data_IF_993947019557
#
_entry.id   IF_993947019557
#
_cell.length_a   1.000
_cell.length_b   1.000
_cell.length_c   1.000
_cell.angle_alpha   90.00
_cell.angle_beta   90.00
_cell.angle_gamma   90.00
#
_symmetry.space_group_name_H-M   'P 1'
#
loop_
_entity.id
_entity.type
_entity.pdbx_description
1 polymer ?
#
# COMPACT_ATOMS: atom_id res chain seq x y z
N UNK A 1 -16.47 -25.00 -3.25
CA UNK A 1 -16.19 -24.17 -4.14
C UNK A 1 -15.06 -23.75 -3.67
N UNK A 2 -13.82 -23.53 -4.27
CA UNK A 2 -12.10 -23.59 -3.72
C UNK A 2 -12.00 -21.78 -3.72
N UNK A 3 -11.40 -21.67 -2.59
CA UNK A 3 -11.01 -20.21 -2.17
C UNK A 3 -9.63 -19.69 -2.67
N UNK A 4 -9.63 -18.73 -3.51
CA UNK A 4 -8.27 -18.66 -3.88
C UNK A 4 -7.59 -17.44 -3.22
N UNK A 5 -6.53 -17.75 -2.23
CA UNK A 5 -5.60 -16.36 -1.88
C UNK A 5 -4.68 -16.41 -2.70
N UNK A 6 -4.27 -14.42 -3.10
CA UNK A 6 -3.10 -14.19 -3.70
C UNK A 6 -2.59 -13.31 -2.98
N UNK A 7 -1.47 -13.48 -2.86
CA UNK A 7 -0.58 -12.15 -1.87
C UNK A 7 0.58 -11.65 -2.55
N UNK A 8 0.51 -10.83 -2.58
CA UNK A 8 1.59 -9.74 -3.72
C UNK A 8 2.59 -8.76 -2.44
N UNK A 9 3.61 -9.48 -2.42
CA UNK A 9 4.37 -8.98 -1.32
C UNK A 9 5.24 -8.00 -1.25
N UNK A 10 5.77 -6.51 -0.79
CA UNK A 10 6.75 -5.49 -1.74
C UNK A 10 7.80 -5.32 -0.90
N UNK A 11 9.09 -5.58 -1.24
CA UNK A 11 9.89 -5.51 -0.79
C UNK A 11 9.83 -3.58 0.17
N UNK A 12 10.41 -3.13 0.78
CA UNK A 12 11.06 -1.90 1.41
C UNK A 12 11.07 -1.21 0.45
N UNK A 13 12.11 -1.02 -0.65
CA UNK A 13 12.33 -0.13 -1.73
C UNK A 13 11.26 0.02 -2.85
N UNK A 14 10.39 -1.38 -2.84
CA UNK A 14 8.81 -1.15 -4.24
C UNK A 14 8.10 -0.49 -3.04
N UNK A 15 7.91 -0.49 -1.91
CA UNK A 15 7.02 0.53 -1.02
C UNK A 15 7.29 1.56 -0.80
N UNK A 16 8.46 1.83 -1.08
CA UNK A 16 9.06 3.30 -1.38
C UNK A 16 8.06 3.88 -3.08
N UNK A 17 8.68 3.43 -3.28
CA UNK A 17 8.39 3.23 -5.35
C UNK A 17 6.74 3.83 -4.94
N UNK A 18 6.64 2.52 -4.46
CA UNK A 18 4.80 2.89 -4.59
C UNK A 18 4.10 4.05 -3.91
N UNK A 19 5.08 4.59 -2.28
CA UNK A 19 4.19 5.71 -2.24
C UNK A 19 4.58 6.95 -2.80
N UNK A 20 5.52 7.10 -3.60
CA UNK A 20 5.95 8.09 -3.84
C UNK A 20 5.42 8.15 -5.26
N UNK A 21 5.06 7.16 -6.34
CA UNK A 21 4.16 7.24 -7.28
C UNK A 21 3.07 7.37 -6.89
N UNK A 22 2.31 6.50 -5.99
CA UNK A 22 0.87 7.39 -5.80
C UNK A 22 1.18 8.76 -5.70
N UNK A 23 1.24 9.53 -4.88
CA UNK A 23 1.37 10.69 -4.44
C UNK A 23 1.38 11.73 -5.65
N UNK A 24 2.56 11.34 -6.94
CA UNK A 24 2.26 11.79 -8.04
C UNK A 24 1.14 11.99 -8.75
N UNK A 25 -0.10 11.19 -8.25
CA UNK A 25 -1.16 11.18 -9.19
C UNK A 25 -2.48 11.47 -7.98
N UNK A 26 -2.00 11.69 -6.68
CA UNK A 26 -3.25 11.83 -5.65
C UNK A 26 -2.24 12.66 -4.63
N UNK A 27 -2.13 14.25 -5.19
CA UNK A 27 -0.92 15.24 -4.18
C UNK A 27 -1.40 15.24 -2.86
N UNK A 28 -2.62 15.32 -2.53
CA UNK A 28 -3.36 15.49 -1.45
C UNK A 28 -3.17 14.25 -0.30
N UNK A 29 -2.61 13.15 -0.87
CA UNK A 29 -1.88 11.87 -0.21
C UNK A 29 -1.00 12.38 0.98
N UNK A 30 0.10 13.13 0.50
CA UNK A 30 1.10 13.49 1.10
C UNK A 30 1.70 15.14 0.70
N UNK A 31 2.31 15.68 2.00
CA UNK A 31 1.86 17.37 2.01
C UNK A 31 3.66 17.04 0.45
N UNK A 32 4.27 18.22 0.26
CA UNK A 32 5.33 18.35 -0.56
C UNK A 32 6.47 17.75 -0.12
N UNK A 33 7.46 17.50 -0.07
CA UNK A 33 8.84 17.39 0.31
C UNK A 33 9.27 15.95 -0.13
N UNK A 34 10.54 15.81 0.60
CA UNK A 34 10.95 14.59 0.10
C UNK A 34 10.51 13.50 1.27
N UNK A 35 9.96 12.37 0.87
CA UNK A 35 9.92 11.13 1.50
C UNK A 35 11.37 10.42 1.93
N UNK A 36 11.19 10.51 3.32
CA UNK A 36 12.09 10.08 3.96
C UNK A 36 12.64 8.63 4.19
N UNK A 37 11.31 7.84 4.36
CA UNK A 37 10.61 6.82 4.53
C UNK A 37 10.08 6.48 5.28
N UNK A 38 9.33 5.08 5.13
CA UNK A 38 8.15 4.69 6.16
C UNK A 38 8.06 4.22 7.26
N UNK A 39 7.07 3.60 7.89
CA UNK A 39 6.82 2.96 9.00
C UNK A 39 5.61 1.93 8.76
N UNK A 40 5.94 0.35 9.00
CA UNK A 40 4.44 -0.42 8.95
C UNK A 40 4.21 -0.28 10.20
N UNK A 41 2.58 -0.53 10.80
CA UNK A 41 2.15 -0.32 11.75
C UNK A 41 1.43 -1.65 12.24
N UNK A 42 1.83 -2.65 13.07
CA UNK A 42 0.78 -3.98 12.90
C UNK A 42 -0.50 -3.73 13.49
N UNK A 43 -1.48 -4.75 13.44
CA UNK A 43 -2.84 -4.36 13.91
C UNK A 43 -2.97 -4.86 14.92
N UNK A 44 -3.68 -3.97 16.13
CA UNK A 44 -4.25 -4.49 17.13
C UNK A 44 -4.88 -5.46 17.47
N UNK A 45 -5.50 -5.73 16.89
CA UNK A 45 -6.47 -6.84 16.88
C UNK A 45 -6.75 -7.62 15.15
N UNK A 46 -6.97 -8.76 15.17
CA UNK A 46 -6.94 -9.98 14.64
C UNK A 46 -8.03 -9.32 13.62
N UNK A 47 -7.76 -9.69 12.12
CA UNK A 47 -8.83 -8.48 10.85
C UNK A 47 -8.92 -7.43 11.04
N UNK A 48 -7.85 -6.75 11.55
CA UNK A 48 -7.64 -5.51 11.54
C UNK A 48 -6.86 -4.99 10.34
N UNK A 49 -6.86 -4.36 9.44
CA UNK A 49 -5.48 -3.39 8.82
C UNK A 49 -4.53 -2.69 9.05
N UNK A 50 -3.00 -3.39 8.61
CA UNK A 50 -1.98 -2.58 9.20
C UNK A 50 -1.83 -1.11 8.75
N UNK A 51 -1.49 -0.40 9.56
CA UNK A 51 -1.03 1.02 9.09
C UNK A 51 0.18 1.37 8.93
N UNK A 52 0.22 2.20 8.17
CA UNK A 52 1.45 2.78 7.10
C UNK A 52 1.37 4.08 7.66
N UNK A 53 2.46 5.08 7.98
CA UNK A 53 3.20 6.12 8.51
C UNK A 53 4.50 6.39 7.50
N UNK A 54 4.14 7.92 6.84
CA UNK A 54 5.02 8.48 5.96
C UNK A 54 5.97 9.29 6.71
N UNK A 55 7.26 9.32 6.72
CA UNK A 55 8.11 10.63 7.59
C UNK A 55 8.67 11.37 5.69
N UNK A 56 7.96 12.66 6.15
CA UNK A 56 8.49 13.53 4.54
C UNK A 56 8.88 14.77 5.26
N UNK A 57 10.14 15.05 4.66
CA UNK A 57 10.83 16.32 5.33
C UNK A 57 10.01 17.68 4.59
N UNK A 58 9.99 18.48 5.22
CA UNK A 58 9.01 19.95 5.12
C UNK A 58 9.66 20.55 5.55
N UNK A 59 9.95 21.88 4.91
CA UNK A 59 10.13 23.44 4.92
C UNK A 59 9.60 24.37 5.61
N UNK A 60 9.58 25.02 6.73
CA UNK A 60 9.05 26.01 7.79
C UNK A 60 9.87 27.30 7.21
N UNK A 61 10.15 28.20 6.10
CA UNK A 61 11.01 29.31 6.17
C UNK A 61 12.12 28.64 6.15
N UNK A 62 13.67 28.79 7.19
CA UNK A 62 14.42 28.45 7.30
C UNK A 62 14.81 27.26 8.05
N UNK A 63 13.59 26.86 8.44
CA UNK A 63 13.66 25.03 9.10
C UNK A 63 12.66 24.59 8.51
N UNK A 64 13.82 22.76 8.41
CA UNK A 64 13.41 22.10 7.73
C UNK A 64 12.74 21.02 9.26
N UNK A 65 11.61 20.38 8.98
CA UNK A 65 10.83 19.69 10.26
C UNK A 65 10.38 18.12 9.47
N UNK A 66 10.96 17.30 9.62
CA UNK A 66 10.33 15.94 9.69
C UNK A 66 8.59 15.91 9.89
N UNK A 67 8.25 15.57 9.24
CA UNK A 67 6.27 15.37 9.86
C UNK A 67 5.82 13.74 9.22
N UNK A 68 5.71 13.18 10.02
CA UNK A 68 5.16 11.81 9.82
C UNK A 68 3.59 11.88 9.78
N UNK A 69 3.15 11.40 8.42
CA UNK A 69 1.94 11.35 7.92
C UNK A 69 1.18 9.50 7.67
N UNK A 70 -0.20 9.51 8.92
CA UNK A 70 -0.66 8.32 8.74
C UNK A 70 -1.44 8.25 7.32
N UNK A 71 -1.07 7.28 6.73
CA UNK A 71 -2.02 7.11 5.60
C UNK A 71 -3.62 6.34 5.72
N UNK A 72 -4.69 6.45 5.23
CA UNK A 72 -5.73 5.82 5.49
C UNK A 72 -5.33 5.04 4.79
N UNK A 73 -6.37 3.75 5.03
CA UNK A 73 -6.68 2.66 4.53
C UNK A 73 -6.80 2.37 3.24
N UNK A 74 -7.65 3.15 2.95
CA UNK A 74 -8.56 3.48 1.37
C UNK A 74 -7.23 3.42 0.53
N UNK A 75 -6.57 5.02 0.86
CA UNK A 75 -5.33 5.14 -0.03
C UNK A 75 -4.29 4.00 -0.04
N UNK A 76 -3.51 2.98 1.17
CA UNK A 76 -3.27 2.24 0.92
C UNK A 76 -3.33 1.16 -0.02
N UNK A 77 -4.66 0.48 0.13
CA UNK A 77 -5.32 -0.46 -1.03
C UNK A 77 -5.03 0.04 -2.19
N UNK A 78 -5.55 1.64 -2.58
CA UNK A 78 -5.24 1.74 -3.95
C UNK A 78 -3.47 1.92 -4.38
N UNK A 79 -3.03 2.56 -4.10
CA UNK A 79 -1.37 2.48 -3.67
C UNK A 79 -0.98 1.45 -4.22
N UNK A 80 -1.44 -0.15 -3.41
CA UNK A 80 -0.96 -1.43 -3.80
C UNK A 80 -1.39 -1.61 -5.00
N UNK A 81 -2.86 -1.63 -5.27
CA UNK A 81 -3.36 -1.84 -6.47
C UNK A 81 -3.05 -1.10 -7.68
N UNK A 82 -2.33 0.34 -7.81
CA UNK A 82 -1.94 0.97 -8.99
C UNK A 82 0.03 0.12 -8.92
N UNK A 83 0.56 -0.05 -8.27
CA UNK A 83 1.49 -0.25 -7.67
C UNK A 83 1.64 -1.57 -9.27
N UNK A 84 0.72 -2.31 -8.24
CA UNK A 84 0.57 -3.99 -9.36
C UNK A 84 0.57 -3.11 -10.48
N UNK A 85 -0.73 -2.66 -11.42
CA UNK A 85 -0.99 -2.12 -12.41
C UNK A 85 0.55 -1.32 -13.25
N UNK A 86 0.59 -0.47 -12.83
CA UNK A 86 2.30 -0.18 -13.51
C UNK A 86 3.24 -1.20 -13.54
N UNK A 87 3.23 -2.26 -12.58
CA UNK A 87 4.46 -3.03 -13.06
C UNK A 87 4.06 -4.22 -13.56
N UNK A 88 2.75 -4.12 -14.34
CA UNK A 88 2.48 -5.27 -14.74
C UNK A 88 1.86 -6.23 -14.22
N UNK A 89 1.87 -6.32 -13.03
CA UNK A 89 1.50 -7.22 -12.15
C UNK A 89 -0.13 -7.74 -12.42
N UNK A 90 -0.64 -8.69 -12.98
CA UNK A 90 -1.92 -9.13 -12.94
C UNK A 90 -2.57 -9.42 -11.82
N UNK A 91 -3.96 -8.93 -11.00
CA UNK A 91 -4.61 -8.95 -10.21
C UNK A 91 -5.78 -9.06 -10.32
N UNK A 92 -6.71 -10.34 -10.02
CA UNK A 92 -7.96 -10.72 -10.26
C UNK A 92 -8.94 -9.30 -9.89
N UNK A 93 -9.95 -8.78 -11.05
CA UNK A 93 -10.86 -7.90 -10.71
C UNK A 93 -11.79 -7.98 -9.49
N UNK A 94 -12.39 -9.42 -9.18
CA UNK A 94 -13.43 -10.03 -8.73
C UNK A 94 -12.64 -10.11 -7.10
N UNK A 95 -12.77 -9.90 -6.01
CA UNK A 95 -12.61 -10.80 -4.68
C UNK A 95 -11.87 -9.41 -3.81
N UNK A 96 -12.04 -10.22 -2.56
CA UNK A 96 -11.69 -8.41 -1.59
C UNK A 96 -10.45 -8.48 -1.41
N UNK A 97 -9.75 -7.24 -1.60
CA UNK A 97 -8.45 -6.73 -1.74
C UNK A 97 -8.32 -6.34 0.21
N UNK A 98 -7.09 -6.41 0.59
CA UNK A 98 -6.67 -5.76 1.57
C UNK A 98 -5.88 -5.78 1.51
N UNK A 99 -5.32 -4.79 3.11
CA UNK A 99 -3.62 -4.91 3.19
C UNK A 99 -3.47 -5.92 4.46
N UNK A 100 -2.23 -6.42 3.97
CA UNK A 100 -1.78 -7.69 5.12
C UNK A 100 -0.48 -6.99 5.26
N UNK A 101 0.56 -7.48 6.44
CA UNK A 101 1.65 -7.38 6.39
C UNK A 101 2.08 -8.81 6.75
N UNK A 102 3.28 -9.46 6.00
CA UNK A 102 3.93 -10.99 5.48
C UNK A 102 5.51 -10.72 5.94
N UNK A 103 5.80 -11.47 7.25
CA UNK A 103 7.36 -11.11 7.63
C UNK A 103 7.65 -9.86 7.92
N UNK A 104 6.62 -8.72 8.29
CA UNK A 104 7.28 -7.22 8.24
C UNK A 104 6.91 -6.51 7.02
N UNK A 105 6.94 -7.30 5.99
CA UNK A 105 6.36 -6.51 4.44
C UNK A 105 5.27 -6.18 3.94
N UNK A 106 4.66 -5.03 3.68
CA UNK A 106 3.62 -4.30 3.12
C UNK A 106 3.49 -5.73 2.11
N UNK A 107 1.80 -6.06 1.75
CA UNK A 107 1.49 -6.84 1.19
C UNK A 107 0.14 -6.33 0.81
N UNK A 108 -0.69 -6.65 -0.72
CA UNK A 108 -1.82 -6.55 -1.05
C UNK A 108 -2.23 -8.29 -0.89
N UNK A 109 -2.88 -8.60 -0.21
CA UNK A 109 -3.66 -9.86 -0.01
C UNK A 109 -5.38 -9.98 -0.57
N UNK A 110 -5.46 -10.86 -2.01
CA UNK A 110 -6.95 -10.78 -2.28
C UNK A 110 -7.34 -12.08 -2.52
N UNK A 111 -8.50 -11.99 -1.56
CA UNK A 111 -9.16 -13.40 -1.13
C UNK A 111 -10.58 -13.71 -2.60
N UNK A 112 -10.66 -14.57 -3.23
CA UNK A 112 -11.80 -14.29 -3.92
C UNK A 112 -12.41 -16.24 -4.11
N UNK A 113 -13.37 -16.23 -3.96
CA UNK A 113 -14.37 -17.45 -4.10
C UNK A 113 -15.05 -17.28 -4.93
N UNK A 114 -15.19 -18.84 -5.77
CA UNK A 114 -15.81 -18.88 -6.89
C UNK A 114 -14.85 -19.71 -7.71
N UNK A 115 -15.59 -20.08 -8.93
CA UNK A 115 -14.91 -20.31 -10.37
C UNK A 115 -14.28 -19.13 -10.69
N UNK A 116 -13.42 -19.93 -11.25
CA UNK A 116 -12.25 -19.57 -11.53
C UNK A 116 -12.20 -19.16 -13.38
N UNK A 117 -12.23 -17.83 -13.93
CA UNK A 117 -12.89 -17.37 -15.30
C UNK A 117 -12.30 -18.77 -15.88
N UNK A 118 -13.00 -19.44 -16.99
CA UNK A 118 -12.49 -20.53 -17.60
C UNK A 118 -12.19 -20.15 -19.00
N UNK A 119 -11.20 -20.37 -19.20
CA UNK A 119 -10.45 -19.72 -20.31
C UNK A 119 -10.33 -18.54 -20.54
N UNK A 120 -9.67 -17.79 -19.42
CA UNK A 120 -9.45 -16.47 -19.21
C UNK A 120 -7.84 -16.25 -19.00
#
# INVERSE_FOLDING_TARGET
MPVERRQIILSAEETLQAIAAYRRTTPEFLPRGPILGFRLIEPEAPGEAPGLTVSVEMAYGRTQQVTEVRAEGTDIVQMLVRCCVENNIPIPRRGAKRTTLIDGALALTIDYVGELPVGD
#
